data_IF_436289703647
#
_entry.id   IF_436289703647
#
_cell.length_a   1.000
_cell.length_b   1.000
_cell.length_c   1.000
_cell.angle_alpha   90.00
_cell.angle_beta   90.00
_cell.angle_gamma   90.00
#
_symmetry.space_group_name_H-M   'P 1'
#
loop_
_entity.id
_entity.type
_entity.pdbx_description
1 polymer ?
#
# COMPACT_ATOMS: atom_id res chain seq x y z
N UNK A 1 38.87 20.58 17.60
CA UNK A 1 37.75 20.97 17.40
C UNK A 1 37.15 20.32 15.63
N UNK A 2 38.77 19.30 14.63
CA UNK A 2 38.30 19.17 13.50
C UNK A 2 38.02 17.71 13.61
N UNK A 3 37.58 17.14 14.64
CA UNK A 3 36.76 15.61 15.09
C UNK A 3 35.76 15.53 14.94
N UNK A 4 35.53 16.89 15.37
CA UNK A 4 33.79 16.93 15.38
C UNK A 4 33.20 17.56 14.17
N UNK A 5 33.96 18.48 13.75
CA UNK A 5 33.19 18.92 11.90
C UNK A 5 33.33 17.24 11.02
N UNK A 6 34.15 16.22 10.97
CA UNK A 6 34.10 15.10 10.47
C UNK A 6 33.40 14.49 11.15
N UNK A 7 32.78 13.98 12.10
CA UNK A 7 31.91 13.22 12.89
C UNK A 7 30.29 13.89 11.88
N UNK A 8 30.24 15.54 12.02
CA UNK A 8 28.94 15.55 11.46
C UNK A 8 28.64 15.54 9.90
N UNK A 9 30.17 15.95 9.27
CA UNK A 9 29.68 15.92 7.23
C UNK A 9 29.51 14.38 7.46
N UNK A 10 30.12 13.26 7.91
CA UNK A 10 29.50 11.92 7.90
C UNK A 10 28.19 11.24 8.01
N UNK A 11 27.71 12.73 8.92
CA UNK A 11 26.37 12.00 9.85
C UNK A 11 25.47 12.42 8.01
N UNK A 12 25.97 13.77 7.90
CA UNK A 12 25.05 14.41 6.66
C UNK A 12 25.04 13.84 5.82
N UNK A 13 26.09 12.93 5.35
CA UNK A 13 26.76 11.86 3.84
C UNK A 13 25.68 10.90 3.74
N UNK A 14 25.57 10.16 5.20
CA UNK A 14 25.33 9.18 5.38
C UNK A 14 23.36 9.31 4.87
N UNK A 15 23.09 10.58 5.88
CA UNK A 15 21.91 10.92 6.31
C UNK A 15 21.21 11.24 4.32
N UNK A 16 22.29 11.44 3.31
CA UNK A 16 22.06 12.27 1.92
C UNK A 16 21.61 10.42 1.31
N UNK A 17 22.62 9.72 1.93
CA UNK A 17 22.20 8.12 0.99
C UNK A 17 21.35 7.36 1.03
N UNK A 18 21.25 7.52 2.79
CA UNK A 18 19.65 7.02 2.87
C UNK A 18 18.49 7.41 2.62
N UNK A 19 18.56 8.59 1.67
CA UNK A 19 17.12 9.56 1.42
C UNK A 19 17.16 9.07 0.04
N UNK A 20 18.43 9.17 -0.75
CA UNK A 20 18.44 8.99 -2.01
C UNK A 20 18.46 7.57 -2.44
N UNK A 21 18.47 6.32 -2.00
CA UNK A 21 18.41 4.87 -1.46
C UNK A 21 16.47 4.73 -1.19
N UNK A 22 16.08 5.43 -0.21
CA UNK A 22 14.63 5.70 0.24
C UNK A 22 13.43 5.76 -1.15
N UNK A 23 14.04 7.22 -1.97
CA UNK A 23 13.35 7.10 -2.65
C UNK A 23 13.54 6.63 -4.19
N UNK A 24 14.74 5.76 -4.69
CA UNK A 24 15.08 4.89 -5.84
C UNK A 24 13.87 3.92 -5.29
N UNK A 25 13.99 3.24 -4.22
CA UNK A 25 13.28 2.03 -3.87
C UNK A 25 11.58 2.46 -3.82
N UNK A 26 11.45 3.56 -3.31
CA UNK A 26 9.76 3.98 -3.37
C UNK A 26 9.38 4.28 -5.01
N UNK A 27 10.54 4.70 -5.42
CA UNK A 27 10.21 4.73 -6.75
C UNK A 27 9.38 3.39 -7.97
N UNK A 28 10.68 2.89 -7.50
CA UNK A 28 10.46 1.16 -8.17
C UNK A 28 9.57 1.03 -7.98
N UNK A 29 9.25 0.89 -6.40
CA UNK A 29 7.73 -0.23 -5.87
C UNK A 29 6.56 0.95 -6.48
N UNK A 30 6.56 1.71 -6.60
CA UNK A 30 5.35 3.01 -7.39
C UNK A 30 5.27 2.66 -8.51
N UNK A 31 6.41 2.20 -9.43
CA UNK A 31 6.45 2.20 -11.21
C UNK A 31 6.24 0.58 -11.61
N UNK A 32 5.84 -0.16 -10.22
CA UNK A 32 5.61 -1.75 -10.64
C UNK A 32 3.97 -1.68 -11.22
N UNK A 33 3.33 -1.22 -10.92
CA UNK A 33 2.06 -1.47 -11.73
C UNK A 33 1.98 -1.10 -13.58
N UNK A 34 3.15 -0.02 -13.31
CA UNK A 34 3.33 -0.14 -15.12
C UNK A 34 4.67 -0.65 -16.04
N UNK A 35 4.69 -1.68 -15.37
CA UNK A 35 5.77 -2.65 -15.92
C UNK A 35 5.03 -3.88 -16.65
N UNK A 36 5.79 -3.77 -17.59
CA UNK A 36 5.33 -5.01 -18.43
C UNK A 36 6.14 -5.24 -19.47
N UNK A 37 6.03 -6.63 -20.39
CA UNK A 37 7.05 -7.04 -21.37
C UNK A 37 6.22 -7.67 -22.39
N UNK A 38 6.05 -7.45 -23.43
CA UNK A 38 5.69 -7.75 -24.87
C UNK A 38 6.81 -9.36 -25.15
N UNK A 39 7.37 -9.16 -25.09
CA UNK A 39 8.07 -10.06 -25.47
C UNK A 39 7.91 -11.61 -24.48
N UNK A 40 7.64 -11.66 -23.44
CA UNK A 40 7.28 -12.40 -22.92
C UNK A 40 5.96 -13.71 -22.42
N UNK A 41 6.04 -14.54 -22.04
CA UNK A 41 4.67 -15.07 -22.12
C UNK A 41 3.75 -14.94 -20.82
N UNK A 42 2.85 -14.27 -20.65
CA UNK A 42 2.18 -13.19 -20.00
C UNK A 42 2.69 -12.60 -19.40
N UNK A 43 3.64 -11.17 -20.37
CA UNK A 43 4.47 -10.80 -19.74
C UNK A 43 3.99 -9.36 -18.69
N UNK A 44 2.76 -8.89 -18.86
CA UNK A 44 1.80 -7.87 -17.68
C UNK A 44 2.20 -8.58 -16.09
N UNK A 45 1.73 -10.20 -16.05
CA UNK A 45 1.91 -10.34 -15.03
C UNK A 45 3.60 -10.57 -14.27
N UNK A 46 3.88 -11.60 -15.61
CA UNK A 46 5.86 -11.96 -15.04
C UNK A 46 6.25 -10.36 -14.73
N UNK A 47 6.38 -9.78 -15.85
CA UNK A 47 6.90 -8.62 -15.57
C UNK A 47 7.19 -7.80 -14.59
N UNK A 48 5.65 -7.73 -13.90
CA UNK A 48 5.66 -7.01 -12.42
C UNK A 48 6.21 -7.80 -11.39
N UNK A 49 5.84 -8.79 -11.06
CA UNK A 49 6.34 -10.27 -10.34
C UNK A 49 8.28 -9.86 -10.65
N UNK A 50 8.57 -10.09 -11.35
CA UNK A 50 9.95 -10.10 -11.62
C UNK A 50 10.52 -9.04 -11.52
N UNK A 51 10.51 -7.77 -11.38
CA UNK A 51 10.47 -5.79 -11.04
C UNK A 51 10.31 -6.11 -10.21
N UNK A 52 9.14 -6.57 -9.34
CA UNK A 52 8.68 -6.65 -7.57
C UNK A 52 10.12 -6.93 -7.16
N UNK A 53 10.59 -8.82 -7.36
CA UNK A 53 11.53 -9.20 -6.52
C UNK A 53 13.07 -8.49 -6.98
N UNK A 54 12.97 -7.93 -7.70
CA UNK A 54 14.50 -7.18 -8.11
C UNK A 54 14.57 -6.13 -7.65
N UNK A 55 13.47 -5.16 -6.77
CA UNK A 55 12.86 -3.91 -6.15
C UNK A 55 13.20 -4.35 -4.59
N UNK A 56 12.90 -5.61 -4.34
CA UNK A 56 13.18 -5.95 -3.06
C UNK A 56 14.33 -6.34 -2.27
N UNK A 57 14.77 -7.16 -3.37
CA UNK A 57 16.64 -7.93 -3.46
C UNK A 57 17.13 -6.56 -3.38
N UNK A 58 17.19 -5.45 -4.28
CA UNK A 58 17.66 -4.11 -4.07
C UNK A 58 17.62 -3.30 -3.16
N UNK A 59 16.67 -3.21 -2.42
CA UNK A 59 15.86 -2.23 -0.92
C UNK A 59 16.77 -3.07 -0.49
N UNK A 60 16.94 -4.37 0.10
CA UNK A 60 17.17 -5.21 1.34
C UNK A 60 18.85 -5.60 1.30
N UNK A 61 19.30 -5.59 -0.23
CA UNK A 61 21.10 -5.02 0.21
C UNK A 61 21.26 -3.66 0.41
N UNK A 62 20.25 -2.54 -0.30
CA UNK A 62 20.97 -1.14 -0.03
C UNK A 62 20.54 -1.17 1.78
N UNK A 63 19.34 -1.93 2.20
CA UNK A 63 19.26 -1.67 3.99
C UNK A 63 20.41 -1.94 4.41
N UNK A 64 21.13 -3.14 4.27
CA UNK A 64 22.18 -4.26 4.97
C UNK A 64 23.04 -2.82 4.55
N UNK A 65 23.44 -2.53 3.53
CA UNK A 65 25.14 -1.33 3.50
C UNK A 65 24.42 -0.41 3.91
N UNK A 66 23.55 0.54 4.53
CA UNK A 66 23.03 1.18 5.13
C UNK A 66 22.99 1.57 6.37
N UNK A 67 22.29 0.36 7.03
CA UNK A 67 22.45 -0.28 8.53
C UNK A 67 23.12 -0.56 9.37
N UNK A 68 24.58 -0.96 8.47
CA UNK A 68 25.52 -1.43 9.34
C UNK A 68 26.74 -0.77 10.27
N UNK A 69 26.95 0.52 9.71
CA UNK A 69 27.68 1.09 10.43
C UNK A 69 27.41 2.17 11.12
N UNK A 70 26.20 2.26 11.57
CA UNK A 70 25.74 3.72 12.92
C UNK A 70 24.64 3.20 13.57
N UNK A 71 24.64 4.04 14.13
CA UNK A 71 23.76 4.11 15.72
C UNK A 71 22.01 3.75 15.08
N UNK A 72 21.36 2.71 15.33
CA UNK A 72 19.94 2.60 15.05
C UNK A 72 18.99 2.99 15.58
N UNK A 73 18.43 3.80 14.77
CA UNK A 73 17.12 4.00 15.75
C UNK A 73 16.07 3.06 16.03
N UNK A 74 15.86 2.52 17.01
CA UNK A 74 14.73 1.72 17.59
C UNK A 74 13.44 2.32 16.79
N UNK A 75 13.09 1.25 16.21
CA UNK A 75 11.66 1.61 15.78
C UNK A 75 10.57 0.59 16.32
N UNK A 76 9.55 1.21 16.73
CA UNK A 76 8.80 0.71 18.17
C UNK A 76 8.11 -0.35 17.30
N UNK A 77 7.84 -1.32 17.97
CA UNK A 77 6.95 -2.43 17.49
C UNK A 77 5.46 -2.18 17.92
N UNK A 78 4.66 -2.16 16.90
CA UNK A 78 3.26 -1.75 16.65
C UNK A 78 2.47 -2.86 16.60
N UNK A 79 1.09 -2.41 17.14
CA UNK A 79 -0.21 -3.54 16.88
C UNK A 79 -0.16 -3.89 15.34
N UNK A 80 -0.15 -3.33 14.50
CA UNK A 80 0.00 -3.82 13.08
C UNK A 80 0.67 -4.92 12.71
N UNK A 81 2.50 -4.46 13.54
CA UNK A 81 3.36 -5.63 13.10
C UNK A 81 2.97 -6.91 13.63
N UNK A 82 2.31 -6.90 14.74
CA UNK A 82 1.95 -8.10 15.74
C UNK A 82 0.97 -8.25 14.85
N UNK A 83 -0.15 -7.68 14.24
CA UNK A 83 -1.36 -8.86 13.50
C UNK A 83 -0.42 -9.10 11.95
N UNK A 84 0.19 -8.10 11.61
CA UNK A 84 1.08 -8.71 10.01
C UNK A 84 1.82 -9.86 10.18
N UNK A 85 2.66 -10.31 11.16
CA UNK A 85 3.05 -11.21 11.51
C UNK A 85 2.18 -12.81 11.83
N UNK A 86 1.33 -12.33 12.76
CA UNK A 86 -0.24 -13.33 13.48
C UNK A 86 -0.30 -13.75 11.94
N UNK A 87 -0.63 -12.71 11.16
CA UNK A 87 -1.31 -13.73 9.90
C UNK A 87 -0.12 -14.01 8.82
N UNK A 88 0.78 -13.90 8.56
CA UNK A 88 2.04 -14.57 7.99
C UNK A 88 2.15 -16.06 8.89
N UNK A 89 2.20 -15.93 9.85
CA UNK A 89 2.46 -17.58 11.09
C UNK A 89 1.31 -18.28 10.32
N UNK A 90 0.00 -17.56 10.28
CA UNK A 90 -1.41 -18.79 10.31
C UNK A 90 -1.17 -19.10 8.60
N UNK A 91 -0.68 -18.12 7.73
CA UNK A 91 -0.81 -18.60 6.75
C UNK A 91 0.30 -19.55 6.20
N UNK A 92 1.64 -19.44 6.78
CA UNK A 92 2.80 -20.44 6.67
C UNK A 92 1.98 -21.76 7.56
N UNK A 93 1.34 -22.18 8.79
CA UNK A 93 0.90 -23.07 9.09
C UNK A 93 0.03 -23.71 8.26
N UNK A 94 -0.80 -22.80 7.75
CA UNK A 94 -2.48 -23.78 6.89
C UNK A 94 -1.76 -23.95 5.90
N UNK A 95 -0.56 -23.78 5.60
CA UNK A 95 0.49 -23.84 3.79
C UNK A 95 -0.21 -25.52 3.70
N UNK A 96 -0.55 -25.56 2.87
CA UNK A 96 -0.74 -27.40 2.03
C UNK A 96 0.36 -27.28 1.17
N UNK A 97 1.52 -27.92 1.48
CA UNK A 97 2.86 -28.26 0.42
C UNK A 97 2.31 -29.49 -0.58
N UNK A 98 1.64 -30.75 -0.20
CA UNK A 98 0.71 -31.62 -1.12
C UNK A 98 -0.61 -30.92 -2.24
N UNK A 99 -1.22 -29.89 -1.88
CA UNK A 99 -2.11 -28.94 -3.16
C UNK A 99 -1.23 -28.08 -4.05
N UNK A 100 -0.55 -27.65 -3.00
CA UNK A 100 0.15 -25.96 -4.01
C UNK A 100 1.78 -26.49 -3.78
N UNK A 101 2.48 -27.58 -4.42
CA UNK A 101 3.71 -27.77 -4.14
C UNK A 101 5.05 -26.40 -4.67
N UNK A 102 4.86 -25.72 -5.14
CA UNK A 102 5.26 -24.51 -5.44
C UNK A 102 5.50 -23.24 -4.33
N UNK A 103 6.71 -23.05 -3.73
CA UNK A 103 6.64 -22.32 -2.97
C UNK A 103 6.53 -20.49 -2.94
N UNK A 104 6.06 -20.65 -4.33
CA UNK A 104 6.38 -18.91 -5.18
C UNK A 104 5.48 -18.11 -4.16
N UNK A 105 4.10 -18.61 -4.28
CA UNK A 105 3.18 -17.69 -3.06
C UNK A 105 3.83 -17.22 -2.09
N UNK A 106 4.42 -18.23 -0.99
CA UNK A 106 5.21 -18.35 0.38
C UNK A 106 5.83 -17.01 0.01
N UNK A 107 6.88 -17.23 -1.04
CA UNK A 107 8.24 -16.45 -0.91
C UNK A 107 7.71 -14.90 -1.22
N UNK A 108 6.73 -14.90 -2.21
CA UNK A 108 5.53 -13.08 -2.12
C UNK A 108 5.30 -12.60 -1.06
N UNK A 109 4.48 -13.93 -0.24
CA UNK A 109 3.95 -13.30 0.89
C UNK A 109 5.23 -13.04 1.73
N UNK A 110 6.34 -13.90 2.32
CA UNK A 110 7.30 -13.41 2.83
C UNK A 110 7.92 -12.24 2.57
N UNK A 111 8.02 -11.84 1.21
CA UNK A 111 8.93 -10.37 0.87
C UNK A 111 7.92 -9.34 1.13
N UNK A 112 6.50 -9.26 0.76
CA UNK A 112 5.61 -8.86 1.56
C UNK A 112 5.50 -8.41 3.14
N UNK A 113 5.85 -9.11 3.92
CA UNK A 113 5.76 -8.81 5.31
C UNK A 113 8.07 -7.88 5.52
N UNK A 114 8.50 -8.99 4.71
CA UNK A 114 10.08 -7.63 4.83
C UNK A 114 9.98 -6.55 4.44
N UNK A 115 8.99 -6.36 3.14
CA UNK A 115 8.49 -4.61 2.72
C UNK A 115 8.26 -4.01 3.47
N UNK A 116 7.00 -4.21 4.29
CA UNK A 116 6.43 -4.07 5.21
C UNK A 116 7.74 -3.03 6.14
N UNK A 117 8.67 -3.79 6.54
CA UNK A 117 9.55 -3.39 7.72
C UNK A 117 10.67 -2.30 7.02
N UNK A 118 10.78 -3.11 5.95
CA UNK A 118 11.94 -2.04 5.11
C UNK A 118 11.54 -0.67 4.85
N UNK A 119 9.86 -0.77 4.53
CA UNK A 119 9.48 0.41 4.28
C UNK A 119 9.25 1.56 5.66
N UNK A 120 9.20 0.70 6.66
CA UNK A 120 8.58 1.24 8.43
C UNK A 120 10.62 2.32 8.22
N UNK A 121 11.47 1.26 8.47
CA UNK A 121 12.76 1.51 7.94
C UNK A 121 13.11 2.74 7.25
N UNK A 122 12.71 2.67 6.29
CA UNK A 122 13.14 3.90 5.25
C UNK A 122 12.44 5.27 5.54
N UNK A 123 11.03 5.44 5.55
CA UNK A 123 10.13 5.83 6.31
C UNK A 123 10.48 6.62 7.40
N UNK A 124 11.15 6.46 8.33
CA UNK A 124 11.62 6.34 9.58
C UNK A 124 12.87 7.17 9.74
N UNK A 125 13.65 6.98 9.04
CA UNK A 125 14.72 7.59 8.42
C UNK A 125 14.93 8.90 7.30
N UNK A 126 14.09 8.92 6.60
CA UNK A 126 13.96 9.91 5.32
C UNK A 126 12.03 10.05 5.74
N UNK A 127 11.79 11.25 6.78
CA UNK A 127 10.54 11.54 7.20
C UNK A 127 10.02 12.14 5.91
N UNK A 128 10.54 13.40 5.35
CA UNK A 128 10.11 14.06 4.29
C UNK A 128 9.58 13.16 3.35
N UNK A 129 10.31 12.08 2.92
CA UNK A 129 9.54 11.21 1.48
C UNK A 129 8.12 10.69 1.64
N UNK A 130 7.71 10.61 2.74
CA UNK A 130 5.93 10.58 3.04
C UNK A 130 5.35 10.84 2.55
N UNK A 131 5.14 12.45 2.66
CA UNK A 131 4.20 13.27 1.50
C UNK A 131 4.51 13.01 0.31
N UNK A 132 5.70 12.52 -0.63
CA UNK A 132 6.48 12.66 -2.11
C UNK A 132 5.39 11.08 -2.08
N UNK A 133 5.63 10.30 -1.40
CA UNK A 133 5.41 9.06 -1.72
C UNK A 133 3.70 8.82 -1.74
N UNK A 134 3.31 9.48 -1.10
CA UNK A 134 1.59 9.36 -0.96
C UNK A 134 1.17 10.52 -2.17
N UNK A 135 1.94 11.34 -2.65
CA UNK A 135 1.45 12.71 -3.36
C UNK A 135 1.86 11.61 -5.16
N UNK A 136 2.85 10.72 -4.94
CA UNK A 136 3.44 10.02 -6.30
C UNK A 136 2.35 8.37 -6.55
N UNK A 137 2.21 8.46 -5.07
CA UNK A 137 0.75 7.29 -5.18
C UNK A 137 -0.35 7.70 -5.88
N UNK A 138 -1.09 8.55 -5.36
CA UNK A 138 -1.92 9.22 -6.06
C UNK A 138 -2.03 9.50 -6.87
N UNK A 139 -0.85 10.10 -7.52
CA UNK A 139 -0.75 10.37 -9.23
C UNK A 139 -1.03 9.05 -10.42
N UNK A 140 -0.26 7.82 -9.46
CA UNK A 140 -0.42 6.65 -10.38
C UNK A 140 -1.84 6.02 -10.46
N UNK A 141 -2.23 6.60 -8.77
CA UNK A 141 -3.92 5.55 -8.94
C UNK A 141 -4.48 7.01 -9.85
N UNK A 142 -4.49 7.72 -9.90
CA UNK A 142 -5.36 8.86 -10.99
C UNK A 142 -5.20 8.44 -12.28
N UNK A 143 -3.61 8.38 -13.33
CA UNK A 143 -3.41 7.76 -13.92
C UNK A 143 -4.06 6.20 -14.60
N UNK A 144 -4.43 5.23 -13.26
CA UNK A 144 -4.94 4.07 -13.71
C UNK A 144 -6.33 4.41 -13.76
N UNK A 145 -7.03 5.19 -13.03
CA UNK A 145 -8.62 5.28 -12.83
C UNK A 145 -9.05 6.20 -14.26
N UNK A 146 -7.88 7.05 -14.97
CA UNK A 146 -8.26 7.71 -16.11
C UNK A 146 -8.02 6.58 -17.71
N UNK A 147 -7.00 5.59 -17.41
CA UNK A 147 -6.70 4.56 -18.41
C UNK A 147 -7.89 3.68 -18.27
N UNK A 148 -8.50 3.25 -17.25
CA UNK A 148 -9.61 2.38 -16.74
C UNK A 148 -10.85 3.11 -17.26
N UNK A 149 -11.02 4.46 -17.15
CA UNK A 149 -12.38 5.35 -17.91
C UNK A 149 -12.30 5.08 -19.49
N UNK A 150 -10.85 5.02 -20.10
CA UNK A 150 -10.63 5.31 -21.39
C UNK A 150 -11.19 3.69 -21.47
N UNK A 151 -10.38 2.64 -21.41
CA UNK A 151 -10.95 1.21 -21.56
C UNK A 151 -12.35 1.52 -20.81
N UNK A 152 -13.26 0.84 -20.35
CA UNK A 152 -14.54 1.55 -20.51
C UNK A 152 -15.39 1.98 -21.35
N UNK A 153 -15.10 3.21 -22.15
CA UNK A 153 -15.55 3.57 -22.89
C UNK A 153 -15.09 3.42 -24.18
N UNK A 154 -13.93 2.60 -24.50
CA UNK A 154 -13.29 1.93 -26.00
C UNK A 154 -12.29 2.78 -26.31
N UNK A 155 -11.93 4.00 -25.81
CA UNK A 155 -10.44 4.54 -26.46
C UNK A 155 -9.43 3.35 -26.35
N UNK A 156 -9.21 3.05 -25.17
CA UNK A 156 -7.76 2.18 -25.10
C UNK A 156 -8.19 0.71 -24.43
N UNK A 157 -7.46 -0.49 -25.16
CA UNK A 157 -7.54 -2.01 -25.33
C UNK A 157 -7.13 -2.17 -23.20
N UNK A 158 -8.45 -3.28 -23.39
CA UNK A 158 -8.12 -4.00 -21.97
C UNK A 158 -7.28 -5.46 -22.64
N UNK A 159 -6.03 -5.12 -21.29
CA UNK A 159 -5.13 -6.62 -21.42
C UNK A 159 -5.82 -7.92 -21.01
N UNK A 160 -6.88 -8.01 -21.49
CA UNK A 160 -7.83 -9.39 -20.83
C UNK A 160 -9.20 -9.70 -21.86
N UNK A 161 -9.08 -10.52 -22.57
CA UNK A 161 -10.26 -11.02 -23.81
C UNK A 161 -11.54 -10.62 -23.42
N UNK A 162 -11.96 -11.14 -21.83
CA UNK A 162 -13.01 -11.49 -21.06
C UNK A 162 -13.38 -10.45 -20.40
N UNK A 163 -12.70 -9.20 -19.67
CA UNK A 163 -12.94 -8.01 -19.07
C UNK A 163 -12.70 -6.87 -19.92
N UNK A 164 -13.65 -5.86 -19.89
CA UNK A 164 -13.29 -4.52 -20.09
C UNK A 164 -12.43 -3.44 -19.68
N UNK A 165 -12.32 -3.64 -18.36
CA UNK A 165 -11.38 -2.60 -17.35
C UNK A 165 -10.64 -3.83 -16.57
N UNK A 166 -9.43 -3.26 -16.88
CA UNK A 166 -8.10 -4.19 -15.78
C UNK A 166 -7.03 -2.78 -15.85
N UNK A 167 -7.07 -2.05 -16.34
CA UNK A 167 -6.30 -0.75 -16.33
C UNK A 167 -4.42 -0.90 -16.78
N UNK A 168 -3.65 -0.95 -16.13
CA UNK A 168 -2.34 -1.77 -16.65
C UNK A 168 -2.21 -2.74 -16.05
N UNK A 169 -3.08 -3.73 -15.35
CA UNK A 169 -3.19 -4.56 -15.20
C UNK A 169 -3.52 -6.27 -15.98
N UNK A 170 -3.68 -7.00 -15.88
CA UNK A 170 -3.72 -8.01 -16.14
C UNK A 170 -5.43 -8.35 -16.34
N UNK A 171 -5.36 -8.54 -15.29
CA UNK A 171 -6.94 -8.92 -14.38
C UNK A 171 -8.00 -7.59 -13.85
N UNK A 172 -9.15 -7.54 -13.49
CA UNK A 172 -9.65 -6.58 -13.04
C UNK A 172 -9.59 -6.51 -11.33
N UNK A 173 -9.32 -7.72 -10.96
CA UNK A 173 -9.39 -7.81 -9.52
C UNK A 173 -7.81 -7.43 -8.70
N UNK A 174 -7.00 -7.44 -9.54
CA UNK A 174 -5.58 -6.56 -9.01
C UNK A 174 -5.50 -5.16 -9.32
N UNK A 175 -6.60 -4.31 -10.44
CA UNK A 175 -6.61 -3.10 -10.84
C UNK A 175 -7.42 -2.84 -9.43
N UNK A 176 -8.44 -3.29 -9.15
CA UNK A 176 -9.81 -2.92 -8.11
C UNK A 176 -9.13 -2.94 -6.58
N UNK A 177 -8.43 -3.68 -6.43
CA UNK A 177 -7.22 -3.62 -5.56
C UNK A 177 -6.53 -2.96 -5.47
N UNK A 178 -5.74 -2.33 -6.24
CA UNK A 178 -4.77 -1.55 -6.37
C UNK A 178 -5.49 0.30 -5.90
N UNK A 179 -6.66 0.69 -6.87
CA UNK A 179 -7.37 1.52 -6.66
C UNK A 179 -8.18 1.51 -4.99
N UNK A 180 -8.56 0.30 -4.38
CA UNK A 180 -9.02 0.52 -3.35
C UNK A 180 -7.93 0.99 -1.89
N UNK A 181 -6.52 0.58 -2.37
CA UNK A 181 -5.40 0.66 -1.78
C UNK A 181 -5.20 2.54 -1.88
N UNK A 182 -5.50 3.14 -2.93
CA UNK A 182 -4.94 4.24 -3.11
C UNK A 182 -6.25 5.55 -2.75
N UNK A 183 -7.34 4.84 -2.84
CA UNK A 183 -8.92 5.52 -2.26
C UNK A 183 -8.61 6.19 -0.88
N UNK A 184 -8.18 5.88 0.22
CA UNK A 184 -8.39 6.33 1.16
C UNK A 184 -6.81 6.61 1.48
N UNK A 185 -6.04 7.01 0.82
CA UNK A 185 -4.95 7.92 0.69
C UNK A 185 -5.31 9.26 -0.16
N UNK A 186 -5.90 9.65 -0.91
CA UNK A 186 -6.93 10.19 -1.59
C UNK A 186 -7.88 11.11 -0.79
N UNK A 187 -8.49 10.49 0.11
CA UNK A 187 -9.83 10.63 1.02
C UNK A 187 -8.92 11.56 2.31
N UNK A 188 -7.66 10.88 2.66
CA UNK A 188 -6.99 11.22 3.84
C UNK A 188 -7.05 12.83 3.82
N UNK A 189 -6.05 12.75 2.32
CA UNK A 189 -5.43 14.09 1.95
C UNK A 189 -6.05 14.99 1.81
N UNK A 190 -7.78 14.94 0.74
CA UNK A 190 -8.74 15.94 0.77
C UNK A 190 -9.33 16.31 2.54
N UNK A 191 -8.91 15.30 2.72
CA UNK A 191 -9.55 15.77 4.59
C UNK A 191 -8.53 16.89 5.49
N UNK A 192 -7.40 16.37 5.06
CA UNK A 192 -6.60 16.71 6.06
C UNK A 192 -5.62 17.87 5.65
N UNK A 193 -5.31 18.01 4.30
CA UNK A 193 -4.78 19.42 3.44
C UNK A 193 -5.82 19.99 3.56
N UNK A 194 -4.89 21.51 2.64
CA UNK A 194 -5.92 22.90 2.26
C UNK A 194 -5.50 22.94 1.08
N UNK A 195 -6.37 24.10 -0.08
CA UNK A 195 -5.90 24.64 -1.00
C UNK A 195 -5.57 23.40 -2.18
N UNK A 196 -4.66 23.66 -2.73
CA UNK A 196 -4.48 22.56 -3.99
C UNK A 196 -4.40 21.11 -3.49
N UNK A 197 -3.44 20.82 -2.57
CA UNK A 197 -3.57 19.19 -2.11
C UNK A 197 -5.11 18.93 -1.75
N UNK A 198 -5.91 19.61 -1.31
CA UNK A 198 -7.20 19.11 -0.95
C UNK A 198 -7.89 18.63 -2.31
N UNK A 199 -8.03 19.83 -3.13
CA UNK A 199 -9.02 19.61 -4.37
C UNK A 199 -7.97 18.56 -5.46
N UNK A 200 -7.01 18.44 -5.26
CA UNK A 200 -6.18 17.38 -5.97
C UNK A 200 -6.82 15.98 -5.44
N UNK A 201 -6.90 15.64 -3.65
CA UNK A 201 -7.29 14.56 -3.13
C UNK A 201 -8.82 14.08 -3.75
N UNK A 202 -9.67 14.99 -4.30
CA UNK A 202 -11.06 14.77 -4.48
C UNK A 202 -10.58 14.35 -5.57
N UNK A 203 -10.41 15.21 -6.74
CA UNK A 203 -10.27 14.89 -7.94
C UNK A 203 -9.73 13.43 -8.29
N UNK A 204 -8.70 12.72 -7.51
CA UNK A 204 -8.55 11.37 -7.54
C UNK A 204 -9.32 10.80 -7.12
N UNK A 205 -10.07 10.84 -5.47
CA UNK A 205 -11.23 10.15 -5.28
C UNK A 205 -11.92 10.17 -5.78
N UNK A 206 -12.46 10.90 -6.36
CA UNK A 206 -13.81 11.04 -7.39
C UNK A 206 -13.68 10.14 -8.69
N UNK A 207 -12.08 9.98 -9.23
CA UNK A 207 -12.19 9.31 -10.63
C UNK A 207 -11.75 8.04 -10.39
N UNK A 208 -11.25 7.74 -8.99
CA UNK A 208 -11.27 6.45 -8.31
C UNK A 208 -12.56 5.60 -8.58
N UNK A 209 -13.73 6.55 -7.98
CA UNK A 209 -15.07 5.75 -7.33
C UNK A 209 -15.82 5.80 -8.73
N UNK A 210 -15.34 6.26 -9.90
CA UNK A 210 -16.11 6.22 -10.94
C UNK A 210 -15.64 5.13 -11.41
N UNK A 211 -14.45 4.52 -11.81
CA UNK A 211 -14.16 3.04 -12.32
C UNK A 211 -14.44 1.95 -11.38
N UNK A 212 -13.82 2.19 -9.73
CA UNK A 212 -14.15 0.79 -8.81
C UNK A 212 -15.15 0.11 -9.13
N UNK A 213 -16.54 0.72 -9.47
CA UNK A 213 -17.47 -0.03 -9.56
C UNK A 213 -17.70 -1.27 -10.78
N UNK A 214 -17.09 -0.38 -11.80
CA UNK A 214 -17.28 -1.29 -12.93
C UNK A 214 -16.03 -2.23 -12.89
N UNK A 215 -15.49 -2.64 -12.06
CA UNK A 215 -14.28 -3.36 -11.54
C UNK A 215 -15.03 -4.49 -11.15
N UNK A 216 -15.90 -4.60 -10.68
CA UNK A 216 -16.78 -5.31 -10.18
C UNK A 216 -16.05 -6.65 -8.94
N UNK A 217 -15.29 -6.15 -8.28
CA UNK A 217 -14.21 -6.86 -7.21
C UNK A 217 -15.01 -6.72 -6.08
N UNK A 218 -15.78 -7.51 -5.54
CA UNK A 218 -16.53 -7.28 -4.01
C UNK A 218 -15.21 -6.90 -3.06
N UNK A 219 -14.39 -7.98 -2.61
CA UNK A 219 -13.40 -7.61 -1.74
C UNK A 219 -12.62 -6.26 -2.31
N UNK A 220 -12.25 -5.71 -3.39
CA UNK A 220 -12.20 -4.40 -3.42
C UNK A 220 -13.01 -3.12 -2.88
N UNK A 221 -14.20 -3.18 -2.78
CA UNK A 221 -15.40 -2.21 -2.43
C UNK A 221 -15.17 -2.33 -1.09
N UNK A 222 -15.20 -3.93 -0.48
CA UNK A 222 -15.50 -3.62 0.91
C UNK A 222 -14.24 -2.82 1.76
N UNK A 223 -13.26 -3.42 1.15
CA UNK A 223 -11.57 -2.80 1.46
C UNK A 223 -11.84 -1.23 1.40
N UNK A 224 -11.87 -0.99 0.40
CA UNK A 224 -12.15 0.34 -0.06
C UNK A 224 -13.20 1.23 1.35
N UNK A 225 -14.06 0.78 1.74
CA UNK A 225 -15.01 1.45 2.31
C UNK A 225 -14.68 1.15 3.71
N UNK A 226 -13.95 -0.30 4.52
CA UNK A 226 -13.78 -0.09 5.70
C UNK A 226 -12.78 1.15 5.62
N UNK A 227 -11.84 1.29 4.72
CA UNK A 227 -10.43 2.24 4.67
C UNK A 227 -10.89 3.61 4.82
N UNK A 228 -11.76 3.87 3.79
CA UNK A 228 -12.33 5.05 3.75
C UNK A 228 -13.27 5.61 5.15
N UNK A 229 -14.01 4.54 5.65
CA UNK A 229 -14.69 5.12 7.17
C UNK A 229 -13.54 5.42 8.36
N UNK A 230 -12.99 4.24 8.16
CA UNK A 230 -11.86 4.57 8.98
C UNK A 230 -11.06 5.84 9.19
N UNK A 231 -10.48 6.37 7.94
CA UNK A 231 -10.03 7.65 7.89
C UNK A 231 -10.84 8.11 7.92
N UNK A 232 -12.14 8.64 7.73
CA UNK A 232 -13.21 9.78 7.93
C UNK A 232 -13.56 9.47 9.29
N UNK A 233 -13.33 8.83 9.95
CA UNK A 233 -13.46 8.66 11.44
C UNK A 233 -12.33 8.97 12.08
N UNK A 234 -11.11 8.67 12.31
CA UNK A 234 -9.96 9.54 12.52
C UNK A 234 -10.15 11.06 12.03
N UNK A 235 -10.49 11.67 10.87
CA UNK A 235 -9.71 12.86 10.66
C UNK A 235 -10.91 13.67 11.20
N UNK A 236 -12.30 12.97 11.34
CA UNK A 236 -13.80 14.18 11.59
C UNK A 236 -14.42 13.74 12.48
N UNK A 237 -14.71 12.82 13.59
CA UNK A 237 -15.07 12.17 14.41
C UNK A 237 -14.41 12.33 15.41
N UNK A 238 -13.06 11.53 15.56
CA UNK A 238 -11.81 11.46 16.63
C UNK A 238 -12.40 10.87 17.50
N UNK A 239 -10.87 10.37 18.32
CA UNK A 239 -11.00 9.13 19.34
C UNK A 239 -12.08 9.17 20.87
N UNK A 240 -12.33 10.90 21.10
CA UNK A 240 -12.52 11.42 22.07
C UNK A 240 -14.34 11.02 22.14
N UNK A 241 -14.44 12.18 20.37
CA UNK A 241 -16.13 12.22 20.51
C UNK A 241 -16.51 10.21 20.42
N UNK A 242 -15.78 9.27 19.83
CA UNK A 242 -15.79 8.36 19.72
C UNK A 242 -16.13 7.40 21.18
N UNK A 243 -15.29 7.60 21.94
CA UNK A 243 -15.52 7.43 23.24
C UNK A 243 -16.98 8.15 24.27
N UNK A 244 -17.24 9.03 24.17
CA UNK A 244 -17.92 9.57 24.42
C UNK A 244 -19.23 8.74 24.53
N UNK A 245 -19.65 8.45 22.86
CA UNK A 245 -20.33 7.80 21.90
C UNK A 245 -20.72 6.43 22.58
N UNK A 246 -19.70 5.29 22.60
CA UNK A 246 -19.83 4.46 23.03
C UNK A 246 -19.99 4.00 24.51
N UNK A 247 -19.32 5.14 25.71
CA UNK A 247 -19.76 5.12 26.50
C UNK A 247 -21.57 5.56 26.97
N UNK A 248 -21.89 6.27 26.44
CA UNK A 248 -23.29 6.31 25.92
C UNK A 248 -24.36 4.96 25.40
N UNK A 249 -23.31 4.29 24.34
CA UNK A 249 -24.52 3.58 23.91
C UNK A 249 -23.96 1.95 24.48
N UNK A 250 -22.86 1.74 25.45
CA UNK A 250 -22.30 0.74 25.94
C UNK A 250 -23.06 -0.56 25.90
N UNK A 251 -24.02 -0.47 26.24
CA UNK A 251 -25.07 -1.70 25.97
C UNK A 251 -25.77 -2.20 24.86
N UNK A 252 -25.78 -1.18 23.51
CA UNK A 252 -25.95 -1.63 22.30
C UNK A 252 -24.78 -2.22 21.57
N UNK A 253 -23.74 -1.00 21.69
CA UNK A 253 -22.48 -1.56 21.06
C UNK A 253 -22.25 -3.02 20.99
N UNK A 254 -22.21 -3.22 22.37
CA UNK A 254 -21.32 -5.25 22.42
C UNK A 254 -22.32 -6.50 21.79
N UNK A 255 -23.62 -6.15 21.68
CA UNK A 255 -24.00 -6.82 20.73
C UNK A 255 -24.17 -6.88 19.36
N UNK A 256 -24.06 -5.91 18.75
CA UNK A 256 -23.57 -5.55 17.44
C UNK A 256 -22.17 -5.90 16.92
N UNK A 257 -21.29 -5.51 17.91
CA UNK A 257 -20.13 -6.03 17.48
C UNK A 257 -19.75 -7.92 17.30
N UNK A 258 -20.77 -7.91 18.19
CA UNK A 258 -21.19 -9.23 18.31
C UNK A 258 -21.51 -9.91 17.59
N UNK A 259 -22.68 -9.48 16.67
CA UNK A 259 -23.55 -9.86 15.55
C UNK A 259 -22.32 -9.64 14.58
N UNK A 260 -22.21 -8.76 14.30
CA UNK A 260 -21.01 -8.81 13.12
C UNK A 260 -19.85 -9.75 13.24
N UNK A 261 -19.34 -10.09 14.25
CA UNK A 261 -18.59 -10.90 14.61
C UNK A 261 -18.81 -12.56 13.94
N UNK A 262 -19.99 -12.97 14.12
CA UNK A 262 -20.94 -13.52 14.15
C UNK A 262 -20.91 -13.87 12.51
N UNK A 263 -21.62 -13.41 11.78
CA UNK A 263 -21.95 -12.61 10.32
C UNK A 263 -20.45 -13.23 9.42
N UNK A 264 -19.21 -12.26 10.19
CA UNK A 264 -17.98 -12.85 9.65
C UNK A 264 -17.60 -13.90 9.66
N UNK A 265 -17.63 -14.36 10.88
CA UNK A 265 -17.27 -15.85 11.06
C UNK A 265 -18.01 -17.44 10.61
N UNK A 266 -18.99 -16.50 9.78
CA UNK A 266 -19.93 -17.62 9.39
C UNK A 266 -20.23 -17.79 7.65
N UNK A 267 -18.99 -16.95 7.42
CA UNK A 267 -19.09 -16.94 5.64
C UNK A 267 -17.77 -17.57 5.68
#
# INVERSE_FOLDING_TARGET
MEIKYTGMELKLHRHGIRTALASVFGAMLIATPFVGDSALANGIVTGKVFWFHLSMALMAIGTVVTAWPGGRKSIPFALPDGLLLLFAGITLATYDWQLDPEPEKLLFGGQLVVLWFLLRYFLTEAPCLKFFFLFVLMLTGLVEAVWGMQQLHGYAYSNHSLFRLTGSFFNPGPYCGYLAVVLPVCLWTALRFQKGMHYFGWVCAGAILIVLPAGMSRSAWMAAVVACGWVYWTERIGWEKTKAVCRRYKNATIPFIAIVAILVGCT
#
